data_IF_242387512732
#
_entry.id   IF_242387512732
#
_cell.length_a   1.000
_cell.length_b   1.000
_cell.length_c   1.000
_cell.angle_alpha   90.00
_cell.angle_beta   90.00
_cell.angle_gamma   90.00
#
_symmetry.space_group_name_H-M   'P 1'
#
loop_
_entity.id
_entity.type
_entity.pdbx_description
1 polymer ?
#
# COMPACT_ATOMS: atom_id res chain seq x y z
N UNK A 1 37.39 21.61 9.33
CA UNK A 1 37.17 20.31 8.69
C UNK A 1 36.67 19.71 9.81
N UNK A 2 36.70 19.68 10.70
CA UNK A 2 36.22 19.12 11.91
C UNK A 2 34.65 19.08 12.11
N UNK A 3 34.56 20.34 12.38
CA UNK A 3 32.91 20.70 12.16
C UNK A 3 32.02 20.33 11.25
N UNK A 4 32.62 19.94 9.87
CA UNK A 4 32.01 19.52 8.94
C UNK A 4 31.74 17.91 8.58
N UNK A 5 32.59 17.37 9.09
CA UNK A 5 32.22 15.78 9.61
C UNK A 5 31.43 15.46 10.73
N UNK A 6 31.06 16.38 11.42
CA UNK A 6 30.26 15.81 12.52
C UNK A 6 28.79 15.91 11.70
N UNK A 7 28.52 17.68 11.33
CA UNK A 7 27.50 17.36 10.85
C UNK A 7 26.92 16.29 9.50
N UNK A 8 27.78 15.98 8.81
CA UNK A 8 27.44 15.07 8.12
C UNK A 8 27.12 13.39 8.44
N UNK A 9 27.76 13.36 9.66
CA UNK A 9 27.74 11.57 10.06
C UNK A 9 26.58 12.46 10.89
N UNK A 10 26.12 13.39 11.78
CA UNK A 10 24.77 13.39 12.19
C UNK A 10 23.48 13.41 11.31
N UNK A 11 23.66 13.96 10.17
CA UNK A 11 22.87 13.50 8.94
C UNK A 11 22.12 12.27 8.39
N UNK A 12 23.64 11.56 8.35
CA UNK A 12 23.41 10.17 8.16
C UNK A 12 22.85 9.30 9.34
N UNK A 13 23.23 9.81 10.49
CA UNK A 13 22.70 8.77 12.02
C UNK A 13 20.71 9.12 11.69
N UNK A 14 20.46 10.84 11.57
CA UNK A 14 18.74 10.81 11.01
C UNK A 14 18.34 10.58 10.37
N UNK A 15 19.13 10.27 8.92
CA UNK A 15 18.22 9.30 7.66
C UNK A 15 18.22 7.99 8.25
N UNK A 16 19.04 6.92 8.45
CA UNK A 16 19.11 5.74 9.49
C UNK A 16 17.40 5.47 10.43
N UNK A 17 17.29 6.58 11.23
CA UNK A 17 16.64 6.62 11.88
C UNK A 17 15.22 6.67 12.00
N UNK A 18 14.73 7.33 10.48
CA UNK A 18 13.88 7.93 9.88
C UNK A 18 13.27 6.35 8.99
N UNK A 19 14.27 5.87 8.20
CA UNK A 19 14.20 4.54 7.88
C UNK A 19 13.55 3.95 8.13
N UNK A 20 13.82 3.15 9.57
CA UNK A 20 13.92 2.70 10.41
C UNK A 20 12.73 2.93 10.67
N UNK A 21 11.94 3.71 11.16
CA UNK A 21 11.10 3.97 11.84
C UNK A 21 9.86 3.90 10.81
N UNK A 22 9.91 4.43 9.07
CA UNK A 22 9.16 4.06 7.88
C UNK A 22 9.11 2.82 7.64
N UNK A 23 9.94 2.15 7.63
CA UNK A 23 10.39 0.35 7.11
C UNK A 23 9.59 -0.44 8.33
N UNK A 24 9.85 0.04 9.62
CA UNK A 24 9.01 -0.40 10.91
C UNK A 24 7.83 -1.15 10.65
N UNK A 25 7.07 0.10 9.98
CA UNK A 25 5.48 0.60 10.00
C UNK A 25 4.97 0.14 8.81
N UNK A 26 5.54 0.19 7.67
CA UNK A 26 5.68 -0.16 6.25
C UNK A 26 5.55 -2.06 6.13
N UNK A 27 6.64 -2.97 7.14
CA UNK A 27 6.81 -4.22 7.84
C UNK A 27 5.64 -4.53 8.82
N UNK A 28 5.30 -3.97 9.28
CA UNK A 28 3.87 -4.11 10.46
C UNK A 28 2.95 -4.14 8.96
N UNK A 29 2.77 -2.91 8.56
CA UNK A 29 1.62 -3.44 7.57
C UNK A 29 1.26 -4.36 6.64
N UNK A 30 2.38 -4.73 5.81
CA UNK A 30 2.81 -5.62 4.76
C UNK A 30 2.97 -7.14 5.67
N UNK A 31 2.83 -7.15 6.80
CA UNK A 31 3.19 -8.43 7.97
C UNK A 31 4.66 -9.55 7.50
N UNK A 32 5.44 -8.35 7.31
CA UNK A 32 6.87 -8.24 7.29
C UNK A 32 7.04 -8.50 8.54
N UNK A 33 8.99 -9.09 9.09
CA UNK A 33 9.17 -8.70 10.30
C UNK A 33 9.69 -7.14 9.69
N UNK A 34 10.14 -6.47 11.31
CA UNK A 34 10.82 -5.49 11.02
C UNK A 34 12.06 -5.40 10.19
N UNK A 35 13.01 -6.19 10.65
CA UNK A 35 14.32 -6.65 9.88
C UNK A 35 14.34 -6.54 8.90
N UNK A 36 13.05 -7.15 8.20
CA UNK A 36 13.16 -7.40 6.30
C UNK A 36 13.69 -5.95 5.87
N UNK A 37 14.02 -6.17 4.47
CA UNK A 37 14.69 -5.36 3.89
C UNK A 37 13.75 -4.76 2.79
N UNK A 38 14.17 -3.51 2.31
CA UNK A 38 13.03 -2.93 1.63
C UNK A 38 12.23 -3.74 0.19
N UNK A 39 13.23 -5.00 -0.63
CA UNK A 39 12.84 -5.41 -1.26
C UNK A 39 11.24 -6.49 -0.67
N UNK A 40 12.13 -7.30 0.39
CA UNK A 40 11.20 -8.00 0.91
C UNK A 40 10.08 -7.75 1.35
N UNK A 41 9.77 -6.57 1.98
CA UNK A 41 8.71 -5.79 2.81
C UNK A 41 7.70 -4.99 1.43
N UNK A 42 8.58 -4.76 -0.08
CA UNK A 42 7.64 -4.30 -0.87
C UNK A 42 7.36 -5.78 -1.47
N UNK A 43 7.92 -6.70 -1.37
CA UNK A 43 6.98 -8.11 -2.19
C UNK A 43 5.97 -9.04 -1.66
N UNK A 44 6.23 -8.65 -0.18
CA UNK A 44 4.31 -8.98 0.73
C UNK A 44 3.71 -7.74 0.69
N UNK A 45 4.03 -6.40 0.81
CA UNK A 45 2.81 -5.66 -0.08
C UNK A 45 1.99 -5.85 -0.81
N UNK A 46 2.82 -6.07 -1.85
CA UNK A 46 2.69 -6.47 -3.59
C UNK A 46 1.82 -7.99 -3.04
N UNK A 47 1.96 -9.33 -2.28
CA UNK A 47 1.36 -10.59 -2.15
C UNK A 47 -0.04 -10.11 -1.58
N UNK A 48 0.12 -9.30 -0.34
CA UNK A 48 -0.68 -8.55 0.16
C UNK A 48 -1.78 -7.99 -0.71
N UNK A 49 -1.90 -7.39 -1.37
CA UNK A 49 -2.82 -6.77 -2.55
C UNK A 49 -3.20 -7.66 -3.43
N UNK A 50 -2.38 -8.59 -3.85
CA UNK A 50 -2.47 -9.70 -4.46
C UNK A 50 -4.03 -10.72 -4.42
N UNK A 51 -3.20 -10.69 -3.17
CA UNK A 51 -4.69 -11.80 -2.02
C UNK A 51 -6.45 -10.98 -1.81
N UNK A 52 -5.84 -10.15 -1.34
CA UNK A 52 -7.20 -9.13 -1.49
C UNK A 52 -7.56 -9.12 -3.05
N UNK A 53 -6.79 -8.80 -3.91
CA UNK A 53 -7.52 -9.18 -5.52
C UNK A 53 -8.23 -10.28 -5.43
N UNK A 54 -7.33 -11.20 -5.62
CA UNK A 54 -7.82 -12.76 -5.58
C UNK A 54 -9.21 -12.92 -4.68
N UNK A 55 -9.49 -12.76 -3.58
CA UNK A 55 -10.33 -12.63 -2.46
C UNK A 55 -11.66 -11.89 -3.42
N UNK A 56 -11.46 -10.70 -3.88
CA UNK A 56 -12.75 -9.69 -4.17
C UNK A 56 -12.93 -10.64 -5.88
N UNK A 57 -12.41 -11.47 -6.22
CA UNK A 57 -13.09 -12.26 -7.39
C UNK A 57 -13.44 -13.00 -7.68
N UNK A 58 -12.76 -13.80 -6.62
CA UNK A 58 -13.42 -15.45 -6.32
C UNK A 58 -12.30 -16.70 -6.06
N UNK A 59 -10.59 -16.10 -6.76
CA UNK A 59 -9.86 -16.62 -6.93
C UNK A 59 -8.69 -16.76 -5.78
N UNK A 60 -8.00 -17.99 -5.58
CA UNK A 60 -6.91 -18.29 -4.41
C UNK A 60 -6.11 -17.11 -4.10
N UNK A 61 -6.19 -16.99 -2.92
CA UNK A 61 -5.29 -15.89 -2.37
C UNK A 61 -3.62 -16.20 -3.13
N UNK A 62 -3.07 -17.01 -3.38
CA UNK A 62 -1.55 -17.44 -3.50
C UNK A 62 -1.88 -17.33 -5.41
N UNK A 63 -2.33 -17.21 -5.78
CA UNK A 63 -3.01 -17.41 -7.14
C UNK A 63 -2.43 -15.89 -7.71
N UNK A 64 -1.24 -16.16 -8.88
CA UNK A 64 -0.86 -15.13 -9.80
C UNK A 64 -1.92 -14.16 -10.10
N UNK A 65 -0.97 -13.05 -10.81
CA UNK A 65 -1.79 -11.99 -11.38
C UNK A 65 -2.74 -12.39 -12.78
N UNK A 66 -2.23 -13.35 -13.43
CA UNK A 66 -2.36 -13.86 -14.97
C UNK A 66 -3.92 -14.43 -14.37
N UNK A 67 -3.51 -15.31 -13.33
CA UNK A 67 -5.01 -16.18 -13.01
C UNK A 67 -5.86 -15.00 -12.01
N UNK A 68 -5.65 -14.64 -11.78
CA UNK A 68 -6.41 -13.55 -11.38
C UNK A 68 -7.62 -12.73 -12.18
N UNK A 69 -6.63 -11.99 -13.03
CA UNK A 69 -6.97 -11.79 -13.92
C UNK A 69 -8.03 -12.37 -14.78
N UNK A 70 -7.86 -13.38 -15.06
CA UNK A 70 -9.02 -14.46 -15.47
C UNK A 70 -10.20 -14.50 -15.03
N UNK A 71 -10.02 -15.00 -13.91
CA UNK A 71 -11.29 -15.04 -12.60
C UNK A 71 -11.68 -14.13 -12.56
N UNK A 72 -11.56 -12.73 -12.80
CA UNK A 72 -12.02 -11.33 -12.56
C UNK A 72 -12.83 -11.53 -13.59
N UNK A 73 -11.97 -11.25 -15.16
CA UNK A 73 -13.30 -11.70 -16.23
C UNK A 73 -14.06 -12.65 -16.46
N UNK A 74 -14.13 -13.54 -15.80
CA UNK A 74 -14.97 -14.70 -15.62
C UNK A 74 -16.01 -14.39 -14.35
N UNK A 75 -15.80 -13.51 -13.88
CA UNK A 75 -17.11 -12.75 -12.41
C UNK A 75 -17.62 -11.76 -13.71
N UNK A 76 -16.89 -10.80 -14.50
CA UNK A 76 -18.04 -9.80 -15.17
C UNK A 76 -18.64 -10.76 -15.95
N UNK A 77 -18.43 -11.34 -16.76
CA UNK A 77 -18.95 -12.22 -17.58
C UNK A 77 -20.17 -13.12 -17.02
N UNK A 78 -20.10 -13.62 -16.15
CA UNK A 78 -20.52 -13.94 -15.10
C UNK A 78 -22.17 -12.89 -14.88
N UNK A 79 -21.57 -12.28 -14.18
CA UNK A 79 -22.77 -10.94 -13.65
C UNK A 79 -23.50 -10.47 -14.35
N UNK A 80 -23.11 -10.88 -16.10
CA UNK A 80 -23.91 -10.28 -17.64
C UNK A 80 -24.89 -11.39 -17.75
N UNK A 81 -24.49 -12.57 -17.75
CA UNK A 81 -24.86 -13.87 -18.00
C UNK A 81 -26.67 -13.87 -17.11
N UNK A 82 -26.03 -13.56 -15.60
CA UNK A 82 -27.22 -13.73 -14.55
C UNK A 82 -28.17 -12.91 -14.38
N UNK A 83 -27.96 -11.80 -15.82
CA UNK A 83 -28.75 -11.01 -15.52
C UNK A 83 -29.12 -9.78 -14.45
N UNK A 84 -27.75 -9.61 -13.34
CA UNK A 84 -27.48 -8.65 -12.54
C UNK A 84 -27.65 -7.13 -13.27
N UNK A 85 -27.65 -7.45 -14.42
CA UNK A 85 -27.87 -5.90 -15.41
C UNK A 85 -26.69 -4.97 -15.21
N UNK A 86 -25.61 -5.18 -14.43
CA UNK A 86 -24.44 -4.64 -14.68
C UNK A 86 -23.66 -4.55 -16.10
N UNK A 87 -23.44 -3.32 -16.63
CA UNK A 87 -22.30 -3.11 -17.64
C UNK A 87 -21.00 -3.77 -17.45
N UNK A 88 -20.41 -4.18 -17.91
CA UNK A 88 -19.11 -4.64 -17.97
C UNK A 88 -18.10 -3.28 -17.25
N UNK A 89 -18.47 -2.28 -17.17
CA UNK A 89 -17.65 -1.16 -17.19
C UNK A 89 -17.82 -1.38 -15.78
N UNK A 90 -19.40 -1.19 -15.16
CA UNK A 90 -20.00 -1.25 -13.52
C UNK A 90 -19.09 -2.52 -12.78
N UNK A 91 -18.91 -3.40 -13.58
CA UNK A 91 -18.53 -4.62 -12.62
C UNK A 91 -16.56 -4.55 -12.54
N UNK A 92 -15.36 -4.25 -13.31
CA UNK A 92 -14.38 -3.76 -12.69
C UNK A 92 -14.80 -2.18 -12.46
N UNK A 93 -14.97 -1.35 -12.04
CA UNK A 93 -15.70 -0.05 -11.49
C UNK A 93 -15.75 -0.98 -9.90
N UNK A 94 -16.68 -1.54 -9.70
CA UNK A 94 -16.83 -1.99 -8.32
C UNK A 94 -15.67 -2.76 -8.15
N UNK A 95 -14.80 -3.94 -8.81
CA UNK A 95 -14.16 -4.53 -8.13
C UNK A 95 -13.15 -4.15 -8.05
N UNK A 96 -12.39 -2.68 -8.94
CA UNK A 96 -11.51 -1.47 -8.55
C UNK A 96 -11.30 -1.11 -6.99
N UNK A 97 -12.89 -0.28 -7.15
CA UNK A 97 -13.38 0.31 -5.67
C UNK A 97 -13.05 -0.51 -4.45
N UNK A 98 -13.06 -2.00 -4.38
CA UNK A 98 -13.32 -2.95 -3.27
C UNK A 98 -11.69 -2.99 -3.25
N UNK A 99 -11.32 -2.81 -3.97
CA UNK A 99 -9.76 -3.06 -3.90
C UNK A 99 -9.13 -1.66 -3.42
N UNK A 100 -9.33 -0.58 -4.26
CA UNK A 100 -9.06 0.70 -3.49
C UNK A 100 -9.54 0.96 -2.03
N UNK A 101 -10.52 0.70 -1.71
CA UNK A 101 -10.87 0.96 -0.15
C UNK A 101 -10.00 0.45 0.69
N UNK A 102 -9.65 -0.85 0.29
CA UNK A 102 -9.01 -1.84 1.42
C UNK A 102 -7.50 -1.34 0.81
N UNK A 103 -6.75 -0.93 0.32
CA UNK A 103 -5.31 -0.46 0.15
C UNK A 103 -5.49 1.00 0.49
N UNK A 104 -6.39 1.59 0.20
CA UNK A 104 -6.73 3.09 1.16
C UNK A 104 -7.05 2.92 2.87
N UNK A 105 -7.52 1.96 3.27
CA UNK A 105 -8.21 1.64 4.59
C UNK A 105 -6.54 1.29 5.01
N UNK A 106 -5.96 0.71 4.27
CA UNK A 106 -4.64 -0.10 5.04
C UNK A 106 -3.44 0.87 5.53
N UNK A 107 -2.84 1.37 3.82
CA UNK A 107 -1.89 2.38 3.67
C UNK A 107 -2.14 3.64 4.11
N UNK A 108 -3.63 4.08 3.19
CA UNK A 108 -4.39 5.82 4.17
C UNK A 108 -4.56 6.01 5.42
N UNK A 109 -5.03 4.97 6.38
CA UNK A 109 -4.90 5.18 7.58
C UNK A 109 -3.27 5.28 8.14
N UNK A 110 -2.52 4.16 7.64
CA UNK A 110 -1.04 4.72 8.29
C UNK A 110 -0.72 5.94 8.13
N UNK A 111 -0.89 6.99 6.57
CA UNK A 111 -0.32 8.27 6.39
C UNK A 111 -1.95 9.13 6.86
N UNK A 112 -2.60 8.97 7.53
CA UNK A 112 -3.62 9.54 7.98
C UNK A 112 -4.65 9.87 6.98
N UNK A 113 -4.92 9.24 6.08
CA UNK A 113 -5.79 9.14 4.82
C UNK A 113 -7.12 8.64 5.01
N UNK A 114 -8.34 9.75 4.81
CA UNK A 114 -9.68 8.87 5.13
C UNK A 114 -10.39 8.02 3.70
N UNK A 115 -10.92 7.53 3.64
CA UNK A 115 -11.39 6.15 2.68
C UNK A 115 -11.90 6.53 1.80
N UNK A 116 -12.50 8.09 1.65
CA UNK A 116 -12.78 9.05 0.24
C UNK A 116 -12.11 9.34 -0.08
N UNK A 117 -10.48 9.97 0.13
CA UNK A 117 -9.54 10.53 -0.09
C UNK A 117 -9.16 9.98 -1.71
N UNK A 118 -8.57 10.86 -2.64
CA UNK A 118 -8.24 10.26 -3.68
C UNK A 118 -6.86 10.26 -3.75
N UNK A 119 -6.47 9.24 -4.69
CA UNK A 119 -4.84 8.87 -4.68
C UNK A 119 -4.20 9.61 -4.35
N UNK A 120 -4.32 11.14 -5.32
CA UNK A 120 -3.42 11.59 -4.84
C UNK A 120 -3.30 12.92 -3.89
N UNK A 121 -4.42 12.93 -2.75
CA UNK A 121 -4.39 12.93 -1.54
C UNK A 121 -3.62 12.12 -0.94
N UNK A 122 -3.59 11.07 -0.75
CA UNK A 122 -3.47 9.56 -0.33
C UNK A 122 -1.92 9.91 -0.31
N UNK A 123 -1.09 10.04 -1.70
CA UNK A 123 -0.33 9.85 -1.66
C UNK A 123 0.23 11.52 -0.72
N UNK A 124 -0.20 12.63 -1.08
CA UNK A 124 0.50 13.56 -0.14
C UNK A 124 0.32 13.55 1.25
N UNK A 125 -0.34 12.78 1.77
CA UNK A 125 -0.65 12.54 3.49
C UNK A 125 0.49 11.66 3.97
N UNK A 126 0.80 10.25 2.50
CA UNK A 126 1.85 9.25 2.59
C UNK A 126 3.34 10.59 2.99
N UNK A 127 3.64 11.70 1.96
CA UNK A 127 4.82 12.48 2.16
C UNK A 127 4.79 13.23 3.03
N UNK A 128 3.31 13.66 3.77
CA UNK A 128 3.26 14.46 4.57
C UNK A 128 3.85 13.81 5.97
N UNK A 129 3.20 12.73 6.12
CA UNK A 129 3.73 11.46 7.16
C UNK A 129 5.23 11.28 6.99
N UNK A 130 5.78 11.35 6.09
CA UNK A 130 7.03 11.31 5.85
C UNK A 130 8.01 12.48 6.75
N UNK A 131 7.09 13.36 6.31
CA UNK A 131 8.17 14.72 6.34
C UNK A 131 7.39 14.84 7.82
N UNK A 132 6.77 15.17 8.77
CA UNK A 132 6.18 14.89 10.06
C UNK A 132 7.24 14.41 11.04
N UNK A 133 7.30 13.00 10.44
CA UNK A 133 8.40 12.11 11.27
C UNK A 133 9.42 12.31 11.14
N UNK A 134 10.33 13.37 9.99
CA UNK A 134 11.54 13.98 9.96
C UNK A 134 11.20 15.04 10.72
N UNK A 135 10.25 15.73 11.32
CA UNK A 135 10.34 17.34 11.90
C UNK A 135 9.90 17.06 13.28
N UNK A 136 9.22 16.01 13.77
CA UNK A 136 9.12 15.88 15.22
C UNK A 136 10.36 15.36 15.44
N UNK A 137 11.54 14.37 15.07
CA UNK A 137 12.65 14.15 15.07
C UNK A 137 13.41 15.53 15.76
N UNK A 138 13.33 16.60 14.52
CA UNK A 138 14.08 17.86 14.51
C UNK A 138 13.78 18.84 15.87
N UNK A 139 12.44 18.24 17.02
CA UNK A 139 12.13 19.23 17.70
C UNK A 139 12.37 18.84 19.03
N UNK A 140 13.07 17.53 19.06
CA UNK A 140 13.65 16.66 20.34
C UNK A 140 14.59 17.06 20.49
#
# INVERSE_FOLDING_TARGET
MSDEKTGREEWEEIGREIERKIRRDLARWAGAEETDDWETIGRKMEGKVRSEMATSVGAEPEDDWDTIGREAEKKVRTGMATGLGGEPDDSWEQIGKRIEQRIKSGLGEWAGAEPDDDWDTVGHKIEDKIKDTIQDWTRE
#
